data_IF_595246741873
#
_entry.id   IF_595246741873
#
_cell.length_a   1.000
_cell.length_b   1.000
_cell.length_c   1.000
_cell.angle_alpha   90.00
_cell.angle_beta   90.00
_cell.angle_gamma   90.00
#
_symmetry.space_group_name_H-M   'P 1'
#
loop_
_entity.id
_entity.type
_entity.pdbx_description
1 polymer ?
#
# COMPACT_ATOMS: atom_id res chain seq x y z
N UNK A 1 6.50 -11.24 -4.13
CA UNK A 1 6.83 -10.45 -2.44
C UNK A 1 6.09 -9.03 -2.90
N UNK A 2 5.80 -8.58 -1.50
CA UNK A 2 4.91 -7.31 -1.15
C UNK A 2 6.00 -6.13 -1.09
N UNK A 3 5.59 -4.48 -1.79
CA UNK A 3 6.30 -4.03 -1.84
C UNK A 3 5.60 -2.55 -1.32
N UNK A 4 5.61 -1.21 -0.61
CA UNK A 4 6.90 -1.65 0.32
C UNK A 4 7.21 -3.16 1.48
N UNK A 5 8.23 -3.47 2.14
CA UNK A 5 8.25 -4.10 3.10
C UNK A 5 9.64 -3.71 3.85
N UNK A 6 9.96 -4.34 5.00
CA UNK A 6 10.95 -4.14 5.57
C UNK A 6 11.96 -4.31 5.19
N UNK A 7 13.03 -3.80 5.13
CA UNK A 7 14.60 -4.53 4.98
C UNK A 7 14.79 -4.53 3.07
N UNK A 8 13.81 -3.84 2.45
CA UNK A 8 13.66 -3.94 1.04
C UNK A 8 14.03 -2.74 0.54
N UNK A 9 14.84 -1.86 -0.33
CA UNK A 9 15.18 -1.08 -1.10
C UNK A 9 14.48 -0.65 -2.58
N UNK A 10 13.18 -0.45 -2.85
CA UNK A 10 12.06 -0.54 -3.81
C UNK A 10 13.01 -0.28 -5.36
N UNK A 11 12.98 -0.89 -6.10
CA UNK A 11 13.40 -0.80 -7.18
C UNK A 11 12.76 0.56 -7.85
N UNK A 12 13.54 1.14 -9.16
CA UNK A 12 12.94 2.29 -10.22
C UNK A 12 11.16 1.72 -10.64
N UNK A 13 11.29 0.33 -10.94
CA UNK A 13 10.11 -0.25 -11.48
C UNK A 13 9.29 -0.61 -10.52
N UNK A 14 9.05 -0.80 -9.17
CA UNK A 14 8.05 -1.22 -8.37
C UNK A 14 7.83 0.45 -8.05
N UNK A 15 8.95 1.13 -7.96
CA UNK A 15 7.92 2.53 -7.68
C UNK A 15 7.13 3.01 -8.49
N UNK A 16 7.39 2.31 -9.95
CA UNK A 16 6.58 2.91 -11.21
C UNK A 16 5.08 2.20 -11.03
N UNK A 17 5.45 0.68 -10.91
CA UNK A 17 4.09 0.27 -10.64
C UNK A 17 2.87 0.95 -9.38
N UNK A 18 3.71 1.42 -8.15
CA UNK A 18 3.28 2.30 -7.34
C UNK A 18 1.84 3.32 -7.96
N UNK A 19 3.23 3.89 -8.73
CA UNK A 19 2.04 5.26 -9.81
C UNK A 19 0.88 4.66 -10.37
N UNK A 20 0.81 3.78 -11.45
CA UNK A 20 0.09 3.31 -11.82
C UNK A 20 -1.08 2.82 -11.58
N UNK A 21 -1.19 1.90 -9.95
CA UNK A 21 -2.37 1.50 -9.12
C UNK A 21 -2.69 2.81 -8.63
N UNK A 22 -2.35 3.80 -8.26
CA UNK A 22 -2.82 4.96 -8.07
C UNK A 22 -3.39 5.71 -8.73
N UNK A 23 -2.66 5.84 -10.40
CA UNK A 23 -4.45 6.09 -11.12
C UNK A 23 -5.24 5.39 -11.53
N UNK A 24 -5.20 3.64 -11.59
CA UNK A 24 -6.55 3.34 -11.70
C UNK A 24 -7.34 3.11 -10.55
N UNK A 25 -7.10 3.71 -9.22
CA UNK A 25 -7.55 4.02 -8.13
C UNK A 25 -8.24 5.49 -7.79
N UNK A 26 -8.34 6.13 -9.24
CA UNK A 26 -8.77 7.71 -9.25
C UNK A 26 -7.57 8.56 -7.95
N UNK A 27 -6.52 8.13 -7.68
CA UNK A 27 -5.73 9.07 -7.17
C UNK A 27 -4.89 9.65 -7.85
N UNK A 28 -4.02 10.94 -7.09
CA UNK A 28 -3.07 11.50 -8.06
C UNK A 28 -1.77 11.20 -7.89
N UNK A 29 -1.54 10.95 -9.11
CA UNK A 29 -0.08 10.35 -9.64
C UNK A 29 0.73 11.86 -9.34
N UNK A 30 0.79 12.80 -9.50
CA UNK A 30 1.39 13.99 -8.92
C UNK A 30 1.65 14.25 -7.28
N UNK A 31 0.62 14.07 -6.79
CA UNK A 31 1.22 14.11 -5.58
C UNK A 31 1.24 12.84 -4.80
N UNK A 32 1.53 11.68 -5.46
CA UNK A 32 2.01 10.55 -4.75
C UNK A 32 3.92 10.21 -4.74
N UNK A 33 3.88 9.89 -3.60
CA UNK A 33 5.03 9.95 -2.65
C UNK A 33 5.64 8.18 -3.22
N UNK A 34 6.54 7.62 -4.38
CA UNK A 34 6.87 6.99 -4.74
C UNK A 34 7.96 6.36 -3.48
N UNK A 35 8.54 7.09 -2.88
CA UNK A 35 9.48 6.78 -2.17
C UNK A 35 8.83 6.02 -0.80
N UNK A 36 8.02 6.55 -0.09
CA UNK A 36 6.56 6.21 0.95
C UNK A 36 6.09 5.19 1.03
N UNK A 37 5.59 5.02 -0.67
CA UNK A 37 4.54 4.94 -1.47
C UNK A 37 3.08 5.43 -0.69
N UNK A 38 2.79 6.51 -0.20
CA UNK A 38 1.97 7.68 0.04
C UNK A 38 1.09 8.04 -0.85
N UNK A 39 -0.06 8.38 -0.90
CA UNK A 39 -0.98 8.89 -1.65
C UNK A 39 -1.94 9.70 -0.46
N UNK A 40 -1.60 10.98 -0.79
CA UNK A 40 -2.48 11.83 -0.27
C UNK A 40 -3.85 11.53 -0.61
N UNK A 41 -4.97 11.83 0.25
CA UNK A 41 -6.11 11.64 -0.09
C UNK A 41 -7.00 13.35 0.09
N UNK A 42 -8.13 13.48 -0.34
CA UNK A 42 -8.59 14.76 -0.81
C UNK A 42 -9.98 14.80 0.10
N UNK A 43 -10.01 14.19 1.30
CA UNK A 43 -10.51 14.55 2.72
C UNK A 43 -11.88 13.57 2.16
N UNK A 44 -11.38 12.00 1.40
CA UNK A 44 -11.85 10.92 1.38
C UNK A 44 -10.99 9.96 1.04
N UNK A 45 -11.60 8.87 1.46
CA UNK A 45 -10.27 7.46 0.87
C UNK A 45 -10.73 6.76 -0.52
N UNK A 46 -10.09 6.00 -0.94
CA UNK A 46 -10.74 5.53 -2.24
C UNK A 46 -11.17 4.12 -1.83
N UNK A 47 -12.43 4.08 -2.34
CA UNK A 47 -13.57 3.56 -2.65
C UNK A 47 -13.65 2.17 -2.83
N UNK A 48 -12.98 1.51 -2.22
CA UNK A 48 -12.39 0.14 -2.12
C UNK A 48 -13.23 -1.42 -1.15
N UNK A 49 -13.18 -2.50 -1.57
CA UNK A 49 -13.18 -3.43 -0.29
C UNK A 49 -12.55 -3.19 0.76
N UNK A 50 -13.16 -2.92 1.93
CA UNK A 50 -12.26 -2.59 2.94
C UNK A 50 -12.57 -3.70 3.82
N UNK A 51 -10.96 -4.15 4.42
CA UNK A 51 -10.72 -5.28 5.50
C UNK A 51 -10.10 -4.70 6.47
N UNK A 52 -10.40 -4.97 7.93
CA UNK A 52 -9.92 -4.63 8.86
C UNK A 52 -9.63 -6.17 9.72
N UNK A 53 -8.15 -6.09 10.23
CA UNK A 53 -7.69 -7.13 10.68
C UNK A 53 -8.60 -7.46 12.20
N UNK A 54 -8.76 -9.04 12.14
CA UNK A 54 -9.21 -9.28 13.39
C UNK A 54 -8.51 -8.82 14.49
N UNK A 55 -7.41 -8.91 14.50
CA UNK A 55 -6.30 -9.17 15.56
C UNK A 55 -4.91 -7.97 15.33
N UNK A 56 -5.48 -7.04 15.23
CA UNK A 56 -4.23 -5.85 14.86
C UNK A 56 -3.33 -5.90 15.41
N UNK A 57 -3.03 -6.45 17.05
CA UNK A 57 -2.00 -5.95 18.03
C UNK A 57 -0.77 -7.56 17.53
N UNK A 58 -1.55 -8.11 16.72
CA UNK A 58 -0.73 -9.33 15.75
C UNK A 58 0.26 -8.63 14.80
N UNK A 59 -0.12 -7.32 14.10
CA UNK A 59 0.86 -6.91 13.30
C UNK A 59 2.31 -6.82 13.41
N UNK A 60 3.24 -6.81 12.60
CA UNK A 60 4.43 -6.45 13.16
C UNK A 60 5.25 -5.12 13.66
N UNK A 61 5.68 -4.39 13.96
CA UNK A 61 5.93 -3.05 14.16
C UNK A 61 6.39 -2.08 13.21
N UNK A 62 7.15 -3.52 12.68
CA UNK A 62 8.42 -2.54 10.94
C UNK A 62 7.23 -2.42 10.05
N UNK A 63 5.70 -3.39 10.32
CA UNK A 63 5.13 -3.26 9.34
C UNK A 63 3.67 -1.59 9.76
N UNK A 64 3.81 -1.74 11.49
CA UNK A 64 2.80 -0.88 11.49
C UNK A 64 3.32 0.67 11.17
N UNK A 65 4.87 0.57 11.26
CA UNK A 65 5.34 2.05 11.63
C UNK A 65 4.85 2.86 9.96
N UNK A 66 5.29 1.66 8.39
CA UNK A 66 4.36 2.21 7.11
C UNK A 66 3.33 3.45 7.30
N UNK A 67 2.77 3.19 8.07
CA UNK A 67 1.24 3.88 8.95
C UNK A 67 1.41 5.36 9.68
N UNK A 68 2.41 5.27 9.94
CA UNK A 68 2.84 6.51 11.31
C UNK A 68 2.40 8.29 10.48
N UNK A 69 3.27 7.88 9.18
CA UNK A 69 2.49 9.39 8.40
C UNK A 69 0.98 9.53 7.75
N UNK A 70 0.50 8.50 7.97
CA UNK A 70 -0.61 8.91 6.89
C UNK A 70 -1.94 9.89 8.06
N UNK A 71 -2.34 10.75 7.07
CA UNK A 71 -3.54 11.38 7.88
C UNK A 71 -5.19 10.82 7.15
N UNK A 72 -5.01 9.97 7.66
CA UNK A 72 -6.11 8.73 7.76
C UNK A 72 -7.90 9.56 7.40
N UNK A 73 -7.88 11.02 8.56
CA UNK A 73 -9.05 11.85 8.20
C UNK A 73 -9.00 12.64 6.53
N UNK A 74 -8.00 12.74 6.46
CA UNK A 74 -7.65 13.52 5.21
C UNK A 74 -7.81 12.39 3.77
N UNK A 75 -7.55 10.75 4.71
CA UNK A 75 -8.08 9.74 3.25
C UNK A 75 -6.33 9.40 3.31
N UNK A 76 -5.79 9.65 3.49
CA UNK A 76 -4.10 9.28 2.80
C UNK A 76 -3.95 7.93 2.69
N UNK A 77 -3.63 7.16 2.18
CA UNK A 77 -3.60 5.44 2.01
C UNK A 77 -2.02 5.30 1.63
N UNK A 78 -1.50 3.98 2.25
CA UNK A 78 -0.38 3.60 1.71
C UNK A 78 -0.31 2.49 0.37
N UNK A 79 0.14 2.66 -0.67
CA UNK A 79 0.13 1.69 -1.44
C UNK A 79 0.82 0.56 -1.69
N UNK A 80 0.98 -0.49 -1.27
CA UNK A 80 1.32 -1.75 -1.48
C UNK A 80 1.22 -2.69 -2.65
N UNK A 81 1.95 -3.11 -3.49
CA UNK A 81 1.70 -3.50 -4.85
C UNK A 81 2.44 -5.45 -4.37
N UNK A 82 2.22 -6.09 -4.57
CA UNK A 82 2.65 -7.45 -4.87
C UNK A 82 2.64 -8.33 -5.88
N UNK A 83 3.17 -9.39 -5.99
CA UNK A 83 3.29 -10.67 -6.94
C UNK A 83 3.18 -11.79 -5.84
N UNK A 84 2.91 -12.85 -6.53
CA UNK A 84 3.24 -14.39 -5.88
C UNK A 84 2.80 -15.28 -6.89
N UNK A 85 3.19 -16.02 -7.05
CA UNK A 85 3.39 -17.28 -8.23
C UNK A 85 2.19 -18.18 -7.50
N UNK A 86 1.50 -18.35 -8.72
CA UNK A 86 0.11 -19.53 -8.65
C UNK A 86 0.22 -20.56 -7.95
N UNK A 87 0.91 -20.75 -7.92
CA UNK A 87 1.40 -22.24 -6.97
C UNK A 87 1.59 -22.40 -5.78
N UNK A 88 1.84 -20.60 -5.19
CA UNK A 88 2.39 -20.33 -4.08
C UNK A 88 0.79 -19.75 -3.31
N UNK A 89 -0.41 -19.61 -4.19
CA UNK A 89 -1.66 -19.45 -3.63
C UNK A 89 -2.33 -20.26 -3.69
N UNK A 90 -2.34 -21.57 -4.58
CA UNK A 90 -3.17 -22.68 -4.09
C UNK A 90 -3.32 -23.30 -3.23
N UNK A 91 -2.53 -23.47 -1.81
CA UNK A 91 -2.39 -24.00 -0.46
C UNK A 91 -3.60 -22.85 -0.06
N UNK A 92 -4.24 -21.61 -0.76
CA UNK A 92 -5.29 -21.37 0.33
C UNK A 92 -6.74 -21.25 -0.53
N UNK A 93 -6.50 -21.81 -1.94
CA UNK A 93 -7.82 -22.31 -2.83
C UNK A 93 -8.66 -22.99 -1.80
#
# INVERSE_FOLDING_TARGET
>A
GIVPRPGHKASGEERAWGRRFVKRFGLSTLAYDERRFISPGKGTQACLFDHSSLKPEKTPADIVAYFDGLDVANGDVLVATGWALAEDLEKYL
#
